data_IF_750489383279
#
_entry.id   IF_750489383279
#
_cell.length_a   1.000
_cell.length_b   1.000
_cell.length_c   1.000
_cell.angle_alpha   90.00
_cell.angle_beta   90.00
_cell.angle_gamma   90.00
#
_symmetry.space_group_name_H-M   'P 1'
#
loop_
_entity.id
_entity.type
_entity.pdbx_description
1 polymer ?
#
# COMPACT_ATOMS: atom_id res chain seq x y z
N UNK A 1 26.46 -28.73 -7.80
CA UNK A 1 27.54 -27.46 -8.10
C UNK A 1 26.29 -26.94 -8.85
N UNK A 2 25.97 -27.15 -9.89
CA UNK A 2 25.26 -26.86 -10.71
C UNK A 2 23.69 -26.47 -10.60
N UNK A 3 22.95 -27.64 -9.30
CA UNK A 3 21.90 -27.23 -9.08
C UNK A 3 21.50 -26.25 -7.66
N UNK A 4 22.61 -26.21 -7.17
CA UNK A 4 22.68 -25.23 -6.30
C UNK A 4 22.47 -23.49 -7.06
N UNK A 5 23.52 -23.49 -8.09
CA UNK A 5 23.27 -21.88 -8.32
C UNK A 5 22.29 -21.49 -9.34
N UNK A 6 21.98 -22.58 -9.85
CA UNK A 6 20.37 -22.52 -10.70
C UNK A 6 19.24 -22.21 -9.33
N UNK A 7 19.04 -22.73 -8.47
CA UNK A 7 18.51 -22.75 -7.41
C UNK A 7 18.51 -21.39 -6.95
N UNK A 8 19.60 -20.78 -6.53
CA UNK A 8 19.62 -19.37 -6.40
C UNK A 8 19.27 -18.46 -7.01
N UNK A 9 19.41 -18.56 -8.56
CA UNK A 9 19.21 -17.91 -9.22
C UNK A 9 17.71 -17.36 -9.66
N UNK A 10 17.32 -18.73 -9.09
CA UNK A 10 15.28 -18.80 -9.30
C UNK A 10 14.61 -17.94 -7.77
N UNK A 11 15.48 -18.43 -6.75
CA UNK A 11 15.27 -17.31 -5.69
C UNK A 11 15.45 -16.12 -5.80
N UNK A 12 16.42 -15.56 -6.41
CA UNK A 12 16.41 -13.91 -6.66
C UNK A 12 15.70 -13.97 -8.08
N UNK A 13 15.48 -14.59 -9.05
CA UNK A 13 14.06 -14.10 -9.37
C UNK A 13 13.07 -13.80 -9.13
N UNK A 14 12.70 -14.52 -7.87
CA UNK A 14 11.11 -14.60 -7.65
C UNK A 14 10.89 -13.60 -6.59
N UNK A 15 12.66 -13.40 -6.24
CA UNK A 15 12.07 -12.03 -5.36
C UNK A 15 12.12 -10.32 -5.62
N UNK A 16 12.79 -10.35 -7.37
CA UNK A 16 12.28 -9.44 -8.06
C UNK A 16 11.26 -9.41 -8.79
N UNK A 17 10.38 -10.32 -8.66
CA UNK A 17 8.89 -10.61 -9.83
C UNK A 17 7.70 -10.00 -8.64
N UNK A 18 8.19 -10.78 -7.20
CA UNK A 18 7.56 -10.27 -6.34
C UNK A 18 7.47 -9.28 -5.91
N UNK A 19 8.78 -8.77 -6.12
CA UNK A 19 8.92 -6.85 -5.62
C UNK A 19 8.50 -6.13 -6.44
N UNK A 20 8.16 -6.36 -8.08
CA UNK A 20 7.75 -5.59 -9.05
C UNK A 20 5.99 -6.10 -8.73
N UNK A 21 5.70 -7.22 -8.44
CA UNK A 21 3.87 -7.28 -8.17
C UNK A 21 3.57 -6.38 -7.18
N UNK A 22 4.49 -6.24 -6.06
CA UNK A 22 3.99 -5.12 -5.17
C UNK A 22 3.61 -3.66 -5.77
N UNK A 23 4.94 -3.08 -6.29
CA UNK A 23 5.08 -2.20 -7.09
C UNK A 23 3.94 -1.72 -7.93
N UNK A 24 3.56 -2.72 -8.30
CA UNK A 24 2.10 -2.86 -9.57
C UNK A 24 1.11 -2.67 -8.73
N UNK A 25 0.87 -2.76 -7.14
CA UNK A 25 -0.12 -3.02 -5.94
C UNK A 25 -0.90 -4.58 -6.44
N UNK A 26 -0.65 -5.66 -6.99
CA UNK A 26 -0.77 -6.74 -7.36
C UNK A 26 -0.78 -8.03 -5.79
N UNK A 27 0.11 -7.61 -5.41
CA UNK A 27 0.15 -7.94 -3.74
C UNK A 27 0.41 -6.85 -2.77
N UNK A 28 0.73 -7.42 -1.57
CA UNK A 28 0.54 -6.36 -0.19
C UNK A 28 2.35 -6.49 0.18
N UNK A 29 2.09 -5.27 0.53
CA UNK A 29 3.33 -4.53 0.79
C UNK A 29 3.76 -5.76 1.62
N UNK A 30 5.43 -6.26 1.47
CA UNK A 30 6.25 -6.89 2.27
C UNK A 30 7.24 -6.53 2.53
N UNK A 31 8.04 -6.86 3.64
CA UNK A 31 9.61 -6.36 4.04
C UNK A 31 10.47 -6.72 3.18
N UNK A 32 10.95 -5.61 2.44
CA UNK A 32 12.60 -5.94 1.14
C UNK A 32 13.56 -5.87 2.10
N UNK A 33 14.51 -6.42 1.98
CA UNK A 33 16.04 -5.84 2.40
C UNK A 33 16.83 -6.05 1.08
N UNK A 34 17.54 -4.92 1.05
CA UNK A 34 18.41 -5.21 -0.12
C UNK A 34 20.24 -5.31 0.15
N UNK A 35 20.52 -6.26 0.51
CA UNK A 35 21.73 -6.46 1.04
C UNK A 35 22.95 -6.25 0.25
N UNK A 36 22.75 -5.67 -0.95
CA UNK A 36 23.55 -5.63 -2.01
C UNK A 36 23.73 -3.63 -2.30
N UNK A 37 24.09 -3.14 -3.60
CA UNK A 37 24.34 -1.88 -3.94
C UNK A 37 23.43 -1.61 -5.09
N UNK A 38 23.21 -3.16 -5.85
CA UNK A 38 22.20 -2.83 -6.97
C UNK A 38 20.52 -3.28 -6.68
N UNK A 39 19.84 -2.84 -7.29
CA UNK A 39 18.56 -3.47 -7.18
C UNK A 39 18.37 -4.43 -7.46
N UNK A 40 18.53 -5.02 -8.27
CA UNK A 40 18.40 -6.47 -8.23
C UNK A 40 18.90 -7.51 -7.02
N UNK A 41 19.89 -7.34 -6.35
CA UNK A 41 20.06 -8.11 -4.78
C UNK A 41 19.08 -7.42 -3.77
N UNK A 42 17.89 -8.06 -3.58
CA UNK A 42 16.73 -8.42 -2.70
C UNK A 42 16.42 -9.22 -2.13
N UNK A 43 15.86 -8.94 -0.53
CA UNK A 43 15.77 -10.58 0.12
C UNK A 43 13.93 -10.65 0.40
N UNK A 44 13.60 -11.37 0.57
CA UNK A 44 11.81 -11.17 1.04
C UNK A 44 12.18 -12.33 2.03
N UNK A 45 11.53 -12.12 3.08
CA UNK A 45 11.84 -13.37 4.16
C UNK A 45 10.85 -14.44 4.33
N UNK A 46 9.24 -13.32 3.75
CA UNK A 46 8.17 -13.92 3.65
C UNK A 46 7.83 -14.77 2.58
N UNK A 47 8.55 -14.37 1.04
CA UNK A 47 8.87 -15.12 0.02
C UNK A 47 9.63 -16.44 -0.09
N UNK A 48 10.79 -16.08 0.55
CA UNK A 48 11.49 -17.05 0.77
C UNK A 48 11.44 -18.21 2.05
N UNK A 49 10.45 -17.96 2.64
CA UNK A 49 9.39 -19.64 4.01
C UNK A 49 8.91 -19.70 2.70
N UNK A 50 8.29 -19.36 1.86
CA UNK A 50 6.99 -19.86 0.62
C UNK A 50 7.58 -20.89 -0.26
N UNK A 51 8.64 -20.10 -0.34
CA UNK A 51 9.08 -21.02 -1.51
C UNK A 51 9.45 -22.12 -0.99
N UNK A 52 10.64 -21.96 0.35
CA UNK A 52 11.04 -23.66 0.92
C UNK A 52 9.93 -24.88 1.28
N UNK A 53 8.85 -24.15 2.29
CA UNK A 53 7.52 -24.92 2.56
C UNK A 53 7.00 -25.27 0.77
N UNK A 54 6.55 -24.47 0.02
CA UNK A 54 6.23 -25.33 -1.16
C UNK A 54 7.33 -25.94 -1.82
N UNK A 55 8.67 -25.48 -1.98
CA UNK A 55 9.20 -26.92 -2.97
C UNK A 55 9.95 -28.21 -1.98
N UNK A 56 9.47 -27.52 -0.47
CA UNK A 56 9.53 -29.30 0.52
C UNK A 56 8.24 -29.94 -0.07
N UNK A 57 7.09 -29.21 0.17
CA UNK A 57 6.40 -30.07 -0.21
C UNK A 57 5.79 -30.86 -1.26
N UNK A 58 6.46 -29.93 -2.40
CA UNK A 58 6.22 -30.23 -3.59
C UNK A 58 7.39 -31.75 -3.60
N UNK A 59 8.25 -31.92 -2.89
CA UNK A 59 9.72 -32.58 -3.31
C UNK A 59 8.39 -34.15 -2.42
N UNK A 60 8.32 -33.72 -1.17
CA UNK A 60 7.25 -34.77 -0.27
C UNK A 60 6.28 -35.41 -1.07
N UNK A 61 5.70 -34.57 -2.26
CA UNK A 61 4.80 -35.13 -2.91
C UNK A 61 4.77 -36.10 -4.00
N UNK A 62 5.93 -35.62 -4.87
CA UNK A 62 5.83 -36.52 -5.98
C UNK A 62 6.99 -37.54 -5.73
N UNK A 63 7.76 -37.36 -4.36
CA UNK A 63 8.99 -38.54 -4.32
C UNK A 63 9.47 -39.62 -5.56
N UNK A 64 9.29 -38.68 -6.98
CA UNK A 64 9.70 -39.34 -7.83
C UNK A 64 10.10 -38.22 -9.09
N UNK A 65 11.14 -37.98 -9.50
CA UNK A 65 12.12 -36.95 -10.84
C UNK A 65 11.13 -36.89 -11.88
N UNK A 66 10.71 -38.13 -12.46
CA UNK A 66 10.03 -37.94 -13.67
C UNK A 66 8.65 -37.07 -13.36
N UNK A 67 7.67 -37.13 -12.33
CA UNK A 67 6.63 -36.76 -12.08
C UNK A 67 6.73 -34.83 -11.53
N UNK A 68 7.82 -34.61 -11.00
CA UNK A 68 8.67 -33.20 -11.10
C UNK A 68 9.37 -32.72 -12.35
N UNK A 69 9.11 -33.21 -13.38
CA UNK A 69 9.63 -32.89 -14.50
C UNK A 69 9.10 -32.79 -15.40
N UNK A 70 7.72 -33.44 -15.44
CA UNK A 70 6.24 -33.30 -16.36
C UNK A 70 5.91 -31.81 -15.04
N UNK A 71 5.80 -31.47 -14.40
CA UNK A 71 5.39 -30.58 -13.60
C UNK A 71 6.31 -28.92 -14.34
N UNK A 72 7.58 -29.45 -14.33
CA UNK A 72 8.54 -28.28 -14.68
C UNK A 72 8.17 -28.05 -16.09
N UNK A 73 8.10 -29.00 -16.86
CA UNK A 73 8.06 -28.50 -18.43
C UNK A 73 7.09 -28.29 -18.60
N UNK A 74 5.79 -28.25 -17.48
CA UNK A 74 4.24 -27.13 -18.60
C UNK A 74 4.46 -26.05 -17.75
N UNK A 75 5.02 -25.87 -16.34
CA UNK A 75 5.29 -24.28 -16.25
C UNK A 75 6.71 -23.56 -17.01
N UNK A 76 7.44 -24.54 -17.70
CA UNK A 76 8.50 -23.23 -18.74
C UNK A 76 7.94 -23.01 -19.95
N UNK A 77 7.02 -23.62 -20.62
CA UNK A 77 6.26 -23.94 -21.53
C UNK A 77 5.47 -22.41 -21.67
N UNK A 78 4.58 -22.51 -20.76
CA UNK A 78 3.49 -21.47 -20.14
C UNK A 78 4.74 -20.19 -20.51
N UNK A 79 5.87 -20.47 -19.54
CA UNK A 79 6.17 -19.16 -19.11
C UNK A 79 7.10 -18.78 -20.91
N UNK A 80 7.69 -19.58 -21.35
CA UNK A 80 7.99 -19.07 -22.67
C UNK A 80 6.91 -18.38 -23.73
N UNK A 81 5.73 -19.01 -23.82
CA UNK A 81 4.84 -18.67 -24.72
C UNK A 81 4.46 -16.88 -24.03
N UNK A 82 4.29 -17.08 -23.02
CA UNK A 82 3.70 -15.55 -22.30
C UNK A 82 5.34 -14.57 -22.36
N UNK A 83 6.28 -15.16 -22.55
CA UNK A 83 7.77 -14.15 -22.79
C UNK A 83 7.69 -13.58 -24.19
N UNK A 84 7.59 -14.44 -25.33
CA UNK A 84 7.21 -14.68 -26.70
C UNK A 84 5.86 -13.55 -26.76
N UNK A 85 4.81 -13.63 -26.33
CA UNK A 85 3.41 -12.08 -26.73
C UNK A 85 4.07 -11.29 -25.73
N UNK A 86 5.49 -11.02 -24.98
CA UNK A 86 5.95 -10.01 -24.25
C UNK A 86 6.53 -8.84 -25.18
N UNK A 87 7.20 -9.98 -25.75
CA UNK A 87 8.60 -9.79 -26.83
C UNK A 87 7.70 -8.84 -28.37
N UNK A 88 7.08 -9.41 -28.59
CA UNK A 88 6.07 -8.87 -29.42
C UNK A 88 5.55 -7.39 -29.35
N UNK A 89 4.77 -7.18 -28.14
CA UNK A 89 4.41 -5.93 -27.49
C UNK A 89 5.82 -4.69 -27.20
N UNK A 90 6.83 -5.38 -26.82
CA UNK A 90 8.16 -4.52 -26.80
C UNK A 90 9.04 -4.13 -27.82
N UNK A 91 9.32 -5.18 -29.17
CA UNK A 91 8.88 -5.07 -29.99
C UNK A 91 8.44 -3.99 -31.13
N UNK A 92 7.06 -4.28 -30.68
CA UNK A 92 5.76 -2.43 -31.49
C UNK A 92 6.35 -1.35 -30.73
N UNK A 93 6.74 -1.55 -29.42
CA UNK A 93 6.93 -0.14 -28.76
C UNK A 93 8.20 0.40 -28.60
N UNK A 94 9.15 -0.30 -29.27
CA UNK A 94 10.84 -0.42 -29.71
C UNK A 94 10.76 0.69 -31.35
N UNK A 95 9.19 0.39 -32.27
CA UNK A 95 9.41 1.24 -33.35
C UNK A 95 8.91 0.01 -34.58
N UNK A 96 9.78 -0.80 -34.46
CA UNK A 96 9.29 -1.85 -35.16
C UNK A 96 7.63 -1.92 -36.26
N UNK A 97 8.01 -2.70 -37.29
CA UNK A 97 6.63 -2.54 -37.92
C UNK A 97 5.91 -3.36 -37.45
N UNK A 98 4.43 -3.73 -37.20
CA UNK A 98 3.58 -4.55 -36.35
C UNK A 98 3.85 -5.80 -37.21
N UNK A 99 3.28 -5.92 -38.89
CA UNK A 99 3.25 -7.00 -38.94
C UNK A 99 4.61 -8.13 -38.95
N UNK A 100 5.86 -6.88 -39.26
CA UNK A 100 7.36 -7.99 -38.67
C UNK A 100 7.54 -8.23 -37.24
N UNK A 101 6.90 -7.36 -36.24
CA UNK A 101 6.86 -8.13 -34.58
C UNK A 101 6.27 -9.23 -34.46
N UNK A 102 4.97 -9.44 -35.33
CA UNK A 102 4.08 -10.65 -34.77
C UNK A 102 4.33 -11.63 -36.02
N UNK A 103 5.29 -11.71 -37.05
CA UNK A 103 5.69 -12.62 -37.64
C UNK A 103 6.85 -12.70 -37.21
N UNK A 104 7.85 -12.65 -36.37
CA UNK A 104 8.83 -12.84 -35.63
C UNK A 104 8.35 -13.69 -34.45
N UNK A 105 7.31 -13.13 -34.00
CA UNK A 105 6.52 -13.47 -32.50
C UNK A 105 6.37 -14.78 -32.81
N UNK A 106 5.03 -15.16 -33.90
CA UNK A 106 4.19 -16.31 -34.94
C UNK A 106 5.44 -17.40 -34.74
N UNK A 107 6.93 -16.86 -35.36
CA UNK A 107 7.76 -17.99 -35.23
C UNK A 107 7.92 -18.87 -34.21
N UNK A 108 8.47 -18.01 -32.95
CA UNK A 108 8.48 -18.49 -31.48
C UNK A 108 7.95 -19.34 -31.47
N UNK A 109 6.20 -18.62 -31.30
CA UNK A 109 5.12 -19.06 -30.83
C UNK A 109 5.09 -20.67 -31.38
N UNK A 110 4.98 -20.47 -32.32
CA UNK A 110 4.83 -21.85 -33.21
C UNK A 110 5.64 -22.61 -32.57
N UNK A 111 6.71 -22.92 -32.53
CA UNK A 111 7.72 -23.81 -31.91
C UNK A 111 7.85 -24.18 -30.52
N UNK A 112 7.21 -23.02 -29.50
CA UNK A 112 7.19 -23.34 -28.32
C UNK A 112 5.74 -23.94 -28.10
N UNK A 113 4.27 -23.86 -29.19
CA UNK A 113 3.71 -24.47 -29.07
C UNK A 113 3.90 -25.73 -29.19
N UNK A 114 4.58 -26.27 -29.69
CA UNK A 114 4.87 -27.75 -29.71
C UNK A 114 5.41 -28.37 -28.50
N UNK A 115 6.17 -27.83 -28.12
CA UNK A 115 6.73 -27.97 -26.45
C UNK A 115 5.65 -27.92 -25.68
N UNK A 116 4.87 -27.15 -25.82
CA UNK A 116 3.48 -26.77 -24.93
C UNK A 116 2.66 -28.32 -24.98
N UNK A 117 2.11 -28.52 -26.01
CA UNK A 117 1.33 -29.67 -26.38
C UNK A 117 2.25 -30.87 -25.97
N UNK A 118 3.24 -30.88 -26.19
CA UNK A 118 4.09 -32.39 -25.45
C UNK A 118 4.26 -32.22 -24.41
N UNK A 119 4.08 -31.28 -23.77
CA UNK A 119 4.45 -31.08 -22.03
C UNK A 119 2.87 -31.19 -21.01
N UNK A 120 1.63 -30.46 -22.64
CA UNK A 120 0.29 -30.73 -21.69
C UNK A 120 -0.36 -32.21 -22.36
N UNK A 121 0.47 -33.20 -22.62
CA UNK A 121 0.26 -34.69 -22.40
C UNK A 121 0.66 -35.17 -21.53
N UNK A 122 1.59 -35.03 -20.75
CA UNK A 122 2.07 -35.08 -19.78
C UNK A 122 1.03 -34.44 -17.89
N UNK A 123 0.01 -33.78 -18.68
CA UNK A 123 -0.51 -32.94 -17.64
C UNK A 123 -1.01 -34.00 -16.29
N UNK A 124 -1.63 -35.04 -17.01
CA UNK A 124 -2.02 -35.72 -15.37
C UNK A 124 -0.93 -36.35 -14.71
N UNK A 125 -0.06 -36.61 -15.18
CA UNK A 125 1.51 -36.95 -14.39
C UNK A 125 2.38 -36.04 -13.45
N UNK A 126 1.63 -35.04 -13.40
CA UNK A 126 1.87 -33.88 -12.54
C UNK A 126 2.16 -32.45 -12.57
N UNK A 127 1.37 -32.35 -14.24
CA UNK A 127 1.23 -30.98 -14.25
C UNK A 127 -0.04 -30.04 -13.98
N UNK A 128 -0.63 -31.05 -13.23
CA UNK A 128 -1.71 -30.40 -12.63
C UNK A 128 -1.60 -29.54 -11.03
N UNK A 129 -0.33 -30.11 -10.62
CA UNK A 129 0.15 -29.36 -9.16
C UNK A 129 0.71 -28.21 -9.71
N UNK A 130 1.18 -27.95 -10.62
CA UNK A 130 1.52 -25.97 -11.01
C UNK A 130 0.40 -25.60 -11.56
N UNK A 131 -0.37 -26.27 -12.15
CA UNK A 131 -1.72 -25.47 -12.47
C UNK A 131 -2.44 -24.56 -11.17
N UNK A 132 -2.50 -25.63 -10.60
CA UNK A 132 -3.12 -25.15 -9.10
C UNK A 132 -2.61 -24.11 -8.47
N UNK A 133 -1.15 -24.17 -8.21
CA UNK A 133 -0.21 -22.90 -7.63
C UNK A 133 -0.52 -21.46 -8.19
N UNK A 134 0.01 -22.17 -9.45
CA UNK A 134 -0.60 -20.57 -10.65
C UNK A 134 -1.78 -20.38 -10.16
N UNK A 135 -2.98 -20.91 -10.00
CA UNK A 135 -3.90 -20.40 -10.16
C UNK A 135 -4.59 -19.98 -9.00
N UNK A 136 -3.88 -20.63 -7.34
CA UNK A 136 -3.43 -19.93 -6.16
C UNK A 136 -3.12 -18.10 -6.02
N UNK A 137 -2.21 -18.66 -6.74
CA UNK A 137 -1.20 -17.14 -6.71
C UNK A 137 -1.89 -15.71 -7.59
N UNK A 138 -3.09 -16.25 -8.89
CA UNK A 138 -3.28 -15.41 -9.36
C UNK A 138 -4.26 -15.03 -8.75
N UNK A 139 -5.03 -15.59 -8.22
CA UNK A 139 -6.21 -15.89 -7.36
C UNK A 139 -5.68 -14.67 -6.01
N UNK A 140 -4.97 -15.05 -5.67
CA UNK A 140 -4.23 -13.97 -4.19
C UNK A 140 -4.17 -12.50 -5.13
N UNK A 141 -3.34 -12.38 -6.09
CA UNK A 141 -3.29 -11.43 -7.09
C UNK A 141 -4.28 -10.57 -7.60
N UNK A 142 -5.25 -11.37 -7.63
CA UNK A 142 -6.86 -10.64 -8.52
C UNK A 142 -7.60 -10.33 -7.39
N UNK A 143 -7.66 -10.66 -6.40
CA UNK A 143 -8.03 -10.34 -5.35
C UNK A 143 -7.44 -9.06 -4.45
N UNK A 144 -6.30 -9.42 -4.27
CA UNK A 144 -5.73 -7.91 -4.13
C UNK A 144 -6.09 -6.35 -4.65
N UNK A 145 -5.79 -6.63 -6.40
CA UNK A 145 -6.03 -5.75 -7.40
C UNK A 145 -7.35 -5.65 -7.83
N UNK A 146 -8.10 -6.21 -7.41
CA UNK A 146 -9.44 -6.22 -7.20
C UNK A 146 -10.04 -4.89 -6.25
N UNK A 147 -9.63 -5.36 -5.13
CA UNK A 147 -10.38 -4.58 -3.64
C UNK A 147 -9.12 -3.22 -3.96
N UNK A 148 -7.88 -3.36 -4.19
CA UNK A 148 -7.67 -1.80 -4.42
C UNK A 148 -8.12 -0.97 -4.75
N UNK A 149 -8.45 -1.73 -6.03
CA UNK A 149 -9.32 -1.26 -7.42
C UNK A 149 -10.75 -0.44 -6.63
N UNK A 150 -11.32 -1.40 -6.19
CA UNK A 150 -12.54 -1.07 -5.51
C UNK A 150 -13.01 0.25 -4.61
N UNK A 151 -11.54 0.27 -3.20
CA UNK A 151 -11.35 0.88 -2.32
C UNK A 151 -11.06 2.56 -3.24
N UNK A 152 -10.14 2.00 -3.83
CA UNK A 152 -9.72 3.69 -4.67
C UNK A 152 -10.65 4.21 -5.62
N UNK A 153 -11.42 3.35 -6.01
CA UNK A 153 -12.52 4.05 -6.68
C UNK A 153 -13.36 5.07 -5.78
N UNK A 154 -13.83 5.13 -4.72
CA UNK A 154 -14.51 5.18 -3.24
C UNK A 154 -13.80 6.53 -2.64
N UNK A 155 -12.55 6.27 -2.38
CA UNK A 155 -11.74 7.42 -2.32
C UNK A 155 -11.61 9.00 -2.71
N UNK A 156 -12.62 9.66 -2.12
CA UNK A 156 -12.60 11.00 -2.68
C UNK A 156 -11.85 11.91 -2.56
N UNK A 157 -10.95 12.58 -3.32
CA UNK A 157 -9.64 13.48 -3.15
C UNK A 157 -10.67 14.43 -2.99
N UNK A 158 -10.23 15.99 -2.21
CA UNK A 158 -10.48 16.97 -1.72
C UNK A 158 -9.73 17.82 -2.45
N UNK A 159 -9.37 19.78 -3.02
CA UNK A 159 -9.22 20.38 -2.48
C UNK A 159 -8.90 20.93 -2.00
N UNK A 160 -7.68 20.95 -1.27
CA UNK A 160 -6.90 21.54 -0.18
C UNK A 160 -7.14 23.08 -0.29
N UNK A 161 -7.38 23.71 -1.20
CA UNK A 161 -7.24 25.13 -1.18
C UNK A 161 -8.46 25.56 -0.83
N UNK A 162 -9.58 25.06 -0.74
CA UNK A 162 -10.70 25.16 -0.35
C UNK A 162 -11.15 25.35 1.29
N UNK A 163 -10.04 24.50 1.50
CA UNK A 163 -10.30 23.96 3.11
C UNK A 163 -9.21 24.91 4.06
N UNK A 164 -7.84 25.72 3.48
CA UNK A 164 -7.57 26.75 3.77
C UNK A 164 -7.92 28.19 4.94
N UNK A 165 -8.88 28.60 4.67
CA UNK A 165 -9.71 29.26 5.59
C UNK A 165 -9.89 28.49 7.10
N UNK A 166 -10.95 27.20 6.65
CA UNK A 166 -11.00 26.62 7.73
C UNK A 166 -10.02 25.92 8.91
N UNK A 167 -9.22 25.20 8.20
CA UNK A 167 -7.87 25.01 8.82
C UNK A 167 -7.00 26.23 9.99
N UNK A 168 -6.80 27.54 9.10
CA UNK A 168 -6.55 28.68 10.00
C UNK A 168 -7.42 29.67 10.70
N UNK A 169 -8.51 29.32 10.83
CA UNK A 169 -9.73 29.06 12.06
C UNK A 169 -9.28 28.34 13.30
N UNK A 170 -8.87 26.91 12.35
CA UNK A 170 -8.90 26.35 13.72
C UNK A 170 -7.77 26.58 14.53
N UNK A 171 -6.59 26.44 13.80
CA UNK A 171 -4.91 26.66 14.31
C UNK A 171 -5.21 28.20 15.15
N UNK A 172 -5.81 29.57 14.74
CA UNK A 172 -6.17 30.69 16.18
C UNK A 172 -7.31 30.16 16.79
N UNK A 173 -8.23 29.33 16.90
CA UNK A 173 -9.14 29.48 18.06
C UNK A 173 -8.39 29.47 19.37
N UNK A 174 -8.88 30.17 19.80
CA UNK A 174 -8.23 30.59 21.71
C UNK A 174 -9.27 29.39 22.59
N UNK A 175 -10.21 29.54 22.18
CA UNK A 175 -11.05 28.29 23.06
C UNK A 175 -10.61 26.73 22.87
N UNK A 176 -9.71 26.70 21.99
CA UNK A 176 -9.48 25.19 21.61
C UNK A 176 -7.93 24.97 22.11
N UNK A 177 -7.41 24.08 23.11
CA UNK A 177 -6.58 23.77 23.68
C UNK A 177 -5.23 23.26 22.39
N UNK A 178 -4.10 23.69 22.10
CA UNK A 178 -3.32 22.66 21.24
C UNK A 178 -3.11 21.54 21.27
N UNK A 179 -3.51 20.56 20.28
CA UNK A 179 -3.42 19.42 20.17
C UNK A 179 -2.25 19.15 20.03
N UNK A 180 -1.39 19.61 18.89
CA UNK A 180 0.37 19.03 18.66
C UNK A 180 0.72 20.48 17.71
N UNK A 181 2.02 20.93 18.19
CA UNK A 181 3.10 21.85 17.25
C UNK A 181 2.61 21.27 15.72
N UNK A 182 3.44 19.65 15.21
CA UNK A 182 3.49 19.64 14.08
C UNK A 182 2.51 18.06 13.79
N UNK A 183 1.76 18.39 13.27
CA UNK A 183 0.47 17.18 13.11
C UNK A 183 0.92 16.65 11.77
N UNK A 184 1.05 15.70 11.40
CA UNK A 184 1.57 14.62 10.31
C UNK A 184 0.62 13.93 9.73
N UNK A 185 0.29 14.01 8.85
CA UNK A 185 -0.29 12.74 8.11
C UNK A 185 0.58 12.32 6.79
N UNK A 186 0.34 11.08 6.57
CA UNK A 186 0.98 10.04 6.04
C UNK A 186 0.05 9.87 4.37
N UNK A 187 -0.02 10.09 3.90
CA UNK A 187 -0.49 10.28 2.39
C UNK A 187 0.21 9.31 1.32
N UNK A 188 -0.54 8.63 1.12
CA UNK A 188 -0.20 7.66 -0.34
C UNK A 188 -0.68 8.40 -1.67
N UNK A 189 -1.62 9.43 -1.57
CA UNK A 189 -2.16 9.75 -2.53
C UNK A 189 -2.24 11.24 -2.68
N UNK A 190 -1.58 12.14 -2.96
CA UNK A 190 -1.05 13.74 -3.02
C UNK A 190 -0.63 13.65 -4.35
N UNK A 191 -1.78 14.28 -5.21
CA UNK A 191 -1.47 14.71 -6.39
C UNK A 191 -1.69 16.34 -6.82
N UNK A 192 -0.94 17.13 -7.08
CA UNK A 192 -0.98 18.67 -6.84
C UNK A 192 -2.05 19.37 -5.45
N UNK A 193 -2.94 19.55 -5.64
CA UNK A 193 -3.70 20.38 -4.37
C UNK A 193 -4.27 19.30 -3.94
N UNK A 194 -4.89 18.23 -4.49
CA UNK A 194 -5.73 17.05 -3.91
C UNK A 194 -5.21 16.29 -3.17
N UNK A 195 -5.70 16.14 -1.75
CA UNK A 195 -5.38 15.60 -0.73
C UNK A 195 -6.64 14.22 -0.51
N UNK A 196 -6.50 12.94 0.14
CA UNK A 196 -7.39 11.84 0.94
C UNK A 196 -8.38 12.91 1.83
N UNK A 197 -9.90 12.80 1.44
CA UNK A 197 -10.53 13.53 2.25
C UNK A 197 -11.35 12.66 3.60
N UNK A 198 -10.24 11.64 3.80
CA UNK A 198 -10.34 11.00 5.41
C UNK A 198 -9.65 11.58 5.94
N UNK A 199 -8.43 12.77 5.46
CA UNK A 199 -7.69 13.21 6.20
C UNK A 199 -8.07 14.83 6.69
N UNK A 200 -9.01 15.32 6.33
CA UNK A 200 -9.55 16.33 6.05
C UNK A 200 -11.00 15.95 7.26
N UNK A 201 -11.66 15.16 7.06
CA UNK A 201 -12.69 14.01 8.16
C UNK A 201 -11.96 14.26 9.58
N UNK A 202 -10.48 13.37 9.47
CA UNK A 202 -9.86 13.44 10.81
C UNK A 202 -9.70 14.39 11.41
N UNK A 203 -9.63 15.69 10.80
CA UNK A 203 -8.64 16.88 11.35
C UNK A 203 -10.55 17.52 12.00
N UNK A 204 -10.91 17.76 11.05
CA UNK A 204 -12.55 18.51 11.19
C UNK A 204 -13.65 18.41 11.65
N UNK A 205 -13.90 17.24 11.17
CA UNK A 205 -14.92 16.42 11.30
C UNK A 205 -15.05 15.11 12.97
N UNK A 206 -14.42 14.62 12.51
CA UNK A 206 -14.60 13.43 13.87
C UNK A 206 -13.98 13.48 15.03
N UNK A 207 -12.67 14.74 15.25
CA UNK A 207 -12.78 15.53 16.37
C UNK A 207 -11.70 16.79 15.85
N UNK A 208 -12.06 17.30 16.42
CA UNK A 208 -11.03 19.24 15.58
C UNK A 208 -9.80 19.09 16.26
N UNK A 209 -8.82 19.07 15.55
CA UNK A 209 -7.43 18.95 15.87
C UNK A 209 -6.63 20.22 15.83
N UNK A 210 -6.36 21.15 16.45
CA UNK A 210 -6.05 22.49 16.77
C UNK A 210 -4.30 21.67 16.23
N UNK A 211 -3.08 22.30 15.37
CA UNK A 211 -2.18 22.11 15.41
C UNK A 211 -1.60 23.63 14.80
N UNK A 212 -0.06 23.74 15.17
CA UNK A 212 0.42 24.91 14.82
C UNK A 212 0.69 25.20 13.05
N UNK A 213 0.79 23.83 12.85
CA UNK A 213 1.51 23.48 11.76
C UNK A 213 1.15 21.98 10.95
N UNK A 214 0.04 22.02 9.96
CA UNK A 214 -0.62 20.07 9.45
C UNK A 214 0.32 20.49 8.13
N UNK A 215 1.60 18.93 8.67
CA UNK A 215 1.56 18.53 7.16
C UNK A 215 1.41 17.14 6.77
N UNK A 216 1.37 17.29 5.34
CA UNK A 216 1.16 15.79 4.40
C UNK A 216 2.08 15.83 3.71
N UNK A 217 2.28 14.25 4.24
CA UNK A 217 4.22 13.65 3.69
C UNK A 217 3.55 12.54 3.05
N UNK A 218 4.28 12.12 1.97
CA UNK A 218 3.81 11.95 0.44
C UNK A 218 5.63 11.08 0.38
N UNK A 219 5.84 9.60 0.66
CA UNK A 219 7.39 9.04 0.12
C UNK A 219 6.84 8.25 -0.95
N UNK A 220 7.94 8.50 -1.78
CA UNK A 220 8.48 8.21 -3.21
C UNK A 220 9.37 7.42 -2.75
N UNK A 221 9.60 6.09 -3.18
CA UNK A 221 10.82 4.84 -3.29
C UNK A 221 11.44 5.60 -4.59
N UNK A 222 12.80 5.95 -4.55
CA UNK A 222 13.19 5.48 -6.02
C UNK A 222 14.33 5.13 -6.45
N UNK A 223 14.65 4.75 -7.89
CA UNK A 223 15.36 3.19 -7.86
C UNK A 223 16.63 3.70 -8.11
N UNK A 224 17.20 4.86 -7.51
CA UNK A 224 18.40 5.31 -6.94
C UNK A 224 18.89 4.66 -5.42
N UNK A 225 20.09 3.78 -5.10
CA UNK A 225 20.14 3.66 -3.23
C UNK A 225 20.22 4.77 -3.21
N UNK A 226 21.09 5.67 -2.75
CA UNK A 226 21.06 6.75 -1.73
C UNK A 226 20.61 7.76 -2.23
N UNK A 227 19.15 8.29 -2.84
CA UNK A 227 18.47 9.74 -2.84
C UNK A 227 18.10 9.98 -1.61
N UNK A 228 18.01 10.76 -1.15
CA UNK A 228 17.75 11.61 -0.24
C UNK A 228 17.42 13.14 -0.50
N UNK A 229 15.83 13.04 -0.96
CA UNK A 229 15.46 14.70 -1.20
C UNK A 229 14.15 15.03 -1.00
N UNK A 230 13.79 15.96 -1.04
CA UNK A 230 12.65 16.15 -0.53
C UNK A 230 12.03 17.34 -1.18
N UNK A 231 10.73 18.04 -1.68
CA UNK A 231 9.95 18.78 -2.23
C UNK A 231 8.77 19.50 -1.17
N UNK A 232 9.10 20.84 -0.90
CA UNK A 232 8.28 21.26 -0.30
C UNK A 232 7.46 22.48 -1.11
N UNK A 233 5.68 22.19 -0.69
CA UNK A 233 4.93 23.24 -0.94
C UNK A 233 4.24 23.46 0.26
N UNK A 234 4.53 25.32 0.64
CA UNK A 234 3.41 26.00 1.74
C UNK A 234 1.80 26.21 1.18
N UNK A 235 1.75 26.18 0.23
CA UNK A 235 0.64 26.62 -0.29
C UNK A 235 0.32 28.29 -0.02
N UNK A 236 1.41 28.90 0.14
CA UNK A 236 1.12 30.01 0.20
C UNK A 236 0.83 30.71 2.29
N UNK A 237 1.14 29.79 2.79
CA UNK A 237 0.64 29.52 4.24
C UNK A 237 1.79 29.44 4.97
N UNK A 238 1.43 29.78 6.75
CA UNK A 238 2.76 29.39 7.29
C UNK A 238 2.42 27.96 8.13
N UNK A 239 1.48 27.12 7.86
CA UNK A 239 0.65 26.71 8.64
C UNK A 239 0.33 25.22 7.72
N UNK A 240 0.02 25.42 6.52
CA UNK A 240 0.10 24.05 5.62
C UNK A 240 1.63 23.88 4.95
N UNK A 241 1.93 22.66 5.40
CA UNK A 241 3.11 22.06 4.40
C UNK A 241 2.77 20.90 3.84
N UNK A 242 2.89 20.71 2.46
CA UNK A 242 3.15 19.19 2.06
C UNK A 242 4.46 19.09 1.39
N UNK A 243 4.49 17.69 1.47
CA UNK A 243 6.33 17.20 1.18
C UNK A 243 5.96 16.06 0.67
N UNK A 244 7.00 16.32 -0.94
CA UNK A 244 7.50 14.56 -0.99
C UNK A 244 8.50 14.27 -0.76
N UNK A 245 8.81 12.96 -0.24
CA UNK A 245 9.80 12.98 0.14
C UNK A 245 10.26 11.97 -0.98
N UNK A 246 11.64 11.78 -1.22
CA UNK A 246 12.35 11.19 -2.54
C UNK A 246 13.24 10.19 -1.73
N UNK A 247 13.34 8.88 -1.48
CA UNK A 247 14.08 8.37 -0.79
C UNK A 247 14.35 7.16 -1.67
N UNK A 248 16.09 6.97 -1.65
CA UNK A 248 16.20 5.53 -1.97
C UNK A 248 16.27 4.55 -1.68
N UNK A 249 16.15 3.29 -2.36
CA UNK A 249 15.69 1.96 -2.26
C UNK A 249 16.51 1.26 -0.40
N UNK A 250 17.21 1.59 -0.74
CA UNK A 250 18.18 1.53 0.42
C UNK A 250 18.16 2.13 1.82
N UNK A 251 17.34 3.27 1.49
CA UNK A 251 17.42 4.41 2.55
C UNK A 251 16.44 3.76 3.71
N UNK A 252 16.90 4.25 4.78
CA UNK A 252 15.47 3.52 6.01
C UNK A 252 14.85 4.82 5.61
N UNK A 253 13.18 4.51 5.70
CA UNK A 253 12.09 5.28 5.93
C UNK A 253 11.98 5.78 7.10
N UNK A 254 13.01 6.18 8.12
CA UNK A 254 12.86 7.03 9.42
C UNK A 254 11.97 8.33 8.88
N UNK A 255 10.96 8.42 8.33
CA UNK A 255 10.24 9.82 8.04
C UNK A 255 10.43 10.87 9.56
N UNK A 256 10.34 10.38 10.82
CA UNK A 256 10.30 11.51 11.79
C UNK A 256 11.63 12.38 11.66
N UNK A 257 12.50 11.41 11.55
CA UNK A 257 14.00 12.25 11.38
C UNK A 257 14.44 12.80 10.10
N UNK A 258 13.54 12.84 8.98
CA UNK A 258 13.71 13.67 7.61
C UNK A 258 13.14 14.80 7.49
N UNK A 259 11.56 14.74 8.78
CA UNK A 259 11.19 15.55 8.96
C UNK A 259 11.45 16.62 10.05
N UNK A 260 12.04 16.25 10.73
CA UNK A 260 12.89 17.28 11.78
C UNK A 260 13.97 17.86 10.83
N UNK A 261 14.93 17.76 9.84
CA UNK A 261 15.44 18.31 9.49
C UNK A 261 14.77 19.57 8.57
N UNK A 262 13.53 18.92 7.73
CA UNK A 262 13.13 19.40 7.15
C UNK A 262 12.27 20.99 7.69
N UNK A 263 11.70 20.51 8.87
CA UNK A 263 11.18 22.33 9.91
C UNK A 263 12.65 22.77 9.86
N UNK A 264 14.36 22.42 10.77
CA UNK A 264 14.99 23.22 10.86
C UNK A 264 15.44 24.00 9.44
N UNK A 265 15.42 23.36 8.37
CA UNK A 265 15.75 23.83 7.25
C UNK A 265 15.01 25.23 6.90
N UNK A 266 13.41 25.19 7.20
CA UNK A 266 12.06 25.82 6.66
C UNK A 266 12.17 26.82 8.02
N UNK A 267 12.81 26.81 9.42
CA UNK A 267 12.70 27.81 10.14
C UNK A 267 13.80 28.65 10.02
N UNK A 268 15.56 27.83 9.60
CA UNK A 268 16.74 28.79 8.66
C UNK A 268 16.21 29.45 7.86
N UNK A 269 15.09 29.14 6.78
CA UNK A 269 15.29 30.31 5.32
C UNK A 269 14.06 31.10 6.14
N UNK A 270 13.33 31.37 7.09
CA UNK A 270 12.71 32.18 7.55
C UNK A 270 10.82 31.55 6.74
N UNK A 271 10.52 30.68 6.14
CA UNK A 271 9.45 30.08 5.82
C UNK A 271 8.56 29.60 6.78
N UNK A 272 8.63 29.12 7.90
CA UNK A 272 8.16 28.66 9.39
C UNK A 272 8.67 29.84 10.41
N UNK A 273 7.74 29.74 11.40
CA UNK A 273 8.00 30.23 12.73
C UNK A 273 8.73 29.17 13.50
N UNK A 274 9.57 29.93 14.73
CA UNK A 274 10.37 28.98 15.28
C UNK A 274 9.36 28.47 16.64
N UNK A 275 9.35 26.84 16.48
CA UNK A 275 8.70 26.56 17.73
C UNK A 275 9.13 26.21 18.78
N UNK A 276 8.96 27.27 19.51
CA UNK A 276 9.59 27.18 20.69
C UNK A 276 8.85 26.49 21.90
N UNK A 277 9.40 25.25 22.82
CA UNK A 277 9.29 24.27 23.53
C UNK A 277 9.50 25.02 25.17
N UNK A 278 8.07 25.19 25.57
CA UNK A 278 8.24 25.98 26.76
C UNK A 278 9.01 25.12 28.08
N UNK A 279 8.96 23.65 28.10
CA UNK A 279 9.60 22.61 28.48
C UNK A 279 10.23 21.55 27.35
N UNK A 280 11.18 21.64 28.06
CA UNK A 280 12.06 21.12 27.30
C UNK A 280 13.38 20.52 27.98
N UNK A 281 14.09 19.23 28.23
CA UNK A 281 15.67 19.24 28.64
C UNK A 281 16.82 19.64 27.54
N UNK A 282 16.26 19.82 26.38
CA UNK A 282 17.11 19.98 25.62
C UNK A 282 17.32 21.65 25.20
N UNK A 283 18.34 22.42 25.79
CA UNK A 283 18.32 23.90 25.74
C UNK A 283 18.27 24.39 24.25
N UNK A 284 18.00 25.29 23.39
CA UNK A 284 18.23 25.43 22.00
C UNK A 284 16.90 24.55 20.88
N UNK A 285 16.22 23.85 21.67
CA UNK A 285 15.11 23.10 20.29
C UNK A 285 14.11 23.59 19.95
N UNK A 286 14.27 24.46 19.08
CA UNK A 286 13.74 25.44 17.37
C UNK A 286 13.00 24.78 17.16
N UNK A 287 12.61 23.18 17.35
CA UNK A 287 11.74 22.67 16.39
C UNK A 287 10.86 21.74 17.56
N UNK A 288 9.24 21.66 17.58
CA UNK A 288 8.36 21.70 17.60
C UNK A 288 8.11 19.94 18.02
N UNK A 289 7.41 19.38 18.97
CA UNK A 289 7.12 18.20 18.80
C UNK A 289 6.51 17.45 17.71
N UNK A 290 6.00 16.43 17.60
CA UNK A 290 5.73 16.03 15.87
C UNK A 290 4.76 14.85 16.84
N UNK A 291 3.27 14.43 16.25
CA UNK A 291 2.48 13.19 16.24
C UNK A 291 2.15 13.10 15.04
N UNK A 292 2.40 11.48 14.64
CA UNK A 292 1.67 10.98 12.86
C UNK A 292 0.79 10.68 13.17
N UNK A 293 -0.37 10.66 12.38
CA UNK A 293 -1.79 10.21 12.56
C UNK A 293 -2.05 9.29 11.19
N UNK A 294 -2.11 7.67 11.34
CA UNK A 294 -2.34 6.97 10.40
C UNK A 294 -3.80 6.97 10.41
N UNK A 295 -4.33 6.99 9.10
CA UNK A 295 -5.23 6.80 8.99
C UNK A 295 -5.25 5.08 8.08
N UNK A 296 -6.24 4.69 9.33
CA UNK A 296 -6.89 2.83 8.88
C UNK A 296 -8.80 3.53 8.27
N UNK A 297 -8.55 3.13 6.92
CA UNK A 297 -10.31 3.46 6.37
C UNK A 297 -10.73 2.15 6.54
N UNK A 298 -11.88 2.33 7.23
CA UNK A 298 -13.08 1.05 7.32
C UNK A 298 -14.02 1.06 6.18
N UNK A 299 -14.31 0.14 5.69
CA UNK A 299 -15.60 0.41 4.90
C UNK A 299 -17.13 -0.45 5.81
N UNK A 300 -17.85 0.64 6.16
CA UNK A 300 -18.60 0.76 7.11
C UNK A 300 -19.89 -0.05 6.62
N UNK A 301 -19.93 -0.29 5.09
CA UNK A 301 -21.53 -0.61 4.37
C UNK A 301 -21.44 -1.87 3.54
N UNK A 302 -20.67 -2.75 3.99
CA UNK A 302 -20.43 -3.96 3.12
C UNK A 302 -21.43 -4.61 2.89
N UNK A 303 -22.59 -4.56 3.31
CA UNK A 303 -23.56 -5.34 3.10
C UNK A 303 -24.09 -5.00 2.02
N UNK A 304 -24.14 -3.44 1.64
CA UNK A 304 -24.61 -2.71 0.22
C UNK A 304 -23.63 -3.03 -1.05
N UNK A 305 -22.75 -3.75 -1.02
CA UNK A 305 -21.72 -4.20 -2.24
C UNK A 305 -22.54 -5.64 -2.52
N UNK A 306 -21.81 -5.90 -4.01
CA UNK A 306 -22.00 -6.57 -4.59
C UNK A 306 -21.36 -8.25 -3.55
N UNK A 307 -21.92 -9.64 -4.15
CA UNK A 307 -21.59 -10.16 -3.02
C UNK A 307 -20.05 -10.78 -3.42
N UNK A 308 -19.45 -10.57 -4.21
CA UNK A 308 -18.11 -10.48 -4.62
C UNK A 308 -17.24 -9.68 -3.94
N UNK A 309 -17.70 -8.09 -4.26
CA UNK A 309 -17.03 -7.39 -3.65
C UNK A 309 -16.52 -7.61 -2.27
N UNK A 310 -18.13 -7.64 -1.39
CA UNK A 310 -17.95 -8.16 -0.25
C UNK A 310 -16.70 -9.52 0.36
N UNK A 311 -16.75 -10.32 -0.48
CA UNK A 311 -16.32 -11.45 -0.69
C UNK A 311 -14.59 -10.89 -0.60
N UNK A 312 -14.15 -10.12 -1.67
CA UNK A 312 -13.19 -9.52 -2.01
C UNK A 312 -12.47 -8.96 -1.04
N UNK A 313 -12.99 -8.21 -0.53
CA UNK A 313 -13.08 -6.79 0.98
C UNK A 313 -12.33 -7.92 2.41
N UNK A 314 -13.26 -8.92 2.60
CA UNK A 314 -12.93 -10.12 3.53
C UNK A 314 -11.94 -10.15 3.41
N UNK A 315 -11.46 -11.35 2.41
CA UNK A 315 -9.94 -11.82 2.15
C UNK A 315 -8.94 -11.00 2.31
N UNK A 316 -9.43 -9.41 1.57
CA UNK A 316 -8.07 -8.42 1.74
C UNK A 316 -7.68 -8.61 2.77
N UNK A 317 -8.92 -8.00 3.67
CA UNK A 317 -9.13 -7.60 4.93
C UNK A 317 -8.31 -8.92 6.15
N UNK A 318 -8.40 -10.30 5.77
CA UNK A 318 -7.80 -11.21 6.24
C UNK A 318 -6.46 -11.50 5.87
N UNK A 319 -5.83 -11.42 4.70
CA UNK A 319 -4.19 -11.03 4.25
C UNK A 319 -3.66 -9.86 4.78
N UNK A 320 -4.40 -9.17 5.30
CA UNK A 320 -3.76 -7.87 5.72
C UNK A 320 -3.51 -8.39 7.05
N UNK A 321 -4.11 -9.33 7.98
CA UNK A 321 -2.81 -9.37 9.06
C UNK A 321 -1.85 -9.75 9.29
N UNK A 322 -1.15 -10.23 8.19
CA UNK A 322 -0.10 -10.66 7.33
C UNK A 322 0.94 -9.93 7.04
N UNK A 323 0.72 -8.68 6.78
CA UNK A 323 1.38 -7.54 6.18
C UNK A 323 1.59 -6.86 7.22
N UNK A 324 3.50 -6.11 6.96
CA UNK A 324 3.33 -5.09 7.53
C UNK A 324 2.41 -4.06 7.97
N UNK A 325 2.52 -3.25 9.45
CA UNK A 325 1.88 -2.56 9.86
C UNK A 325 2.43 -1.12 9.42
N UNK A 326 1.53 -0.17 9.22
CA UNK A 326 2.53 1.37 8.47
C UNK A 326 3.60 1.99 9.27
N UNK A 327 3.41 2.05 10.55
CA UNK A 327 3.90 2.50 11.60
C UNK A 327 5.29 1.97 11.40
N UNK A 328 5.40 0.61 11.23
CA UNK A 328 6.79 -0.25 11.30
C UNK A 328 7.73 0.24 10.09
N UNK A 329 6.78 0.38 8.46
CA UNK A 329 6.93 0.70 7.46
C UNK A 329 7.69 2.03 7.27
N UNK A 330 7.03 3.13 8.42
CA UNK A 330 7.57 4.44 7.85
C UNK A 330 8.70 5.24 9.01
N UNK A 331 9.35 3.93 9.83
CA UNK A 331 9.97 4.05 10.95
C UNK A 331 9.58 4.48 12.31
N UNK A 332 8.23 4.73 12.25
CA UNK A 332 7.64 5.13 13.67
C UNK A 332 7.45 4.87 15.08
N UNK A 333 7.93 4.04 14.95
CA UNK A 333 8.20 2.81 16.12
C UNK A 333 8.52 4.06 17.69
N UNK A 334 9.38 5.15 17.68
CA UNK A 334 9.61 5.74 18.64
C UNK A 334 8.88 7.04 18.59
N UNK A 335 8.14 7.51 18.23
CA UNK A 335 7.55 8.39 17.64
C UNK A 335 5.87 8.00 18.36
N UNK A 336 5.56 9.70 18.12
CA UNK A 336 3.54 9.53 19.25
C UNK A 336 2.43 9.23 17.63
N UNK A 337 2.56 8.33 17.76
CA UNK A 337 1.74 7.68 16.80
C UNK A 337 -0.14 7.72 17.25
N UNK A 338 -1.07 8.50 16.20
CA UNK A 338 -1.92 7.73 16.85
C UNK A 338 -2.67 7.21 15.62
N UNK A 339 -3.05 5.68 15.68
CA UNK A 339 -3.90 5.39 14.53
C UNK A 339 -5.09 5.53 14.89
N UNK A 340 -5.80 6.21 13.55
CA UNK A 340 -7.76 6.38 13.37
C UNK A 340 -8.03 5.85 12.62
N UNK A 341 -9.23 5.56 12.75
CA UNK A 341 -9.85 4.63 11.69
C UNK A 341 -11.31 5.70 11.41
N UNK A 342 -11.05 5.33 10.19
CA UNK A 342 -12.56 6.83 9.27
C UNK A 342 -12.90 5.73 8.75
N UNK A 343 -14.49 5.73 8.33
CA UNK A 343 -15.48 5.23 7.69
C UNK A 343 -15.16 5.53 6.16
N UNK A 344 -15.01 4.36 5.72
CA UNK A 344 -15.13 4.59 4.05
C UNK A 344 -16.53 4.56 3.89
N UNK A 345 -17.27 5.63 3.34
CA UNK A 345 -18.18 5.61 3.18
C UNK A 345 -18.71 5.54 1.62
N UNK A 346 -19.16 3.65 1.29
CA UNK A 346 -19.10 3.36 -0.15
C UNK A 346 -20.45 3.88 -0.93
N UNK A 347 -21.42 4.97 0.02
CA UNK A 347 -22.94 4.72 -0.77
C UNK A 347 -23.10 6.27 -0.29
N UNK A 348 -23.88 7.65 -0.60
CA UNK A 348 -24.01 8.79 -0.73
C UNK A 348 -25.28 9.07 0.18
N UNK A 349 -25.89 7.85 0.72
CA UNK A 349 -27.44 7.97 1.42
C UNK A 349 -26.89 7.13 2.92
N UNK A 350 -27.39 8.26 4.12
CA UNK A 350 -27.65 7.36 5.33
C UNK A 350 -28.86 7.97 5.79
N UNK A 351 -30.13 7.66 4.71
CA UNK A 351 -31.70 7.70 5.31
C UNK A 351 -31.49 6.70 6.33
N UNK A 352 -30.98 6.49 7.30
CA UNK A 352 -31.56 6.00 8.47
C UNK A 352 -32.96 6.98 8.85
N UNK A 353 -34.03 6.32 8.78
CA UNK A 353 -35.47 6.91 9.27
C UNK A 353 -35.46 6.31 10.62
N UNK A 354 -34.90 6.71 11.90
CA UNK A 354 -35.23 6.59 13.15
C UNK A 354 -36.47 7.41 13.27
N UNK A 355 -37.73 6.78 13.89
CA UNK A 355 -38.94 7.19 14.33
C UNK A 355 -38.86 6.76 15.86
N UNK A 356 -38.86 8.38 16.90
CA UNK A 356 -39.20 8.72 18.33
C UNK A 356 -40.49 7.70 18.62
N UNK A 357 -40.17 6.59 19.62
CA UNK A 357 -40.87 5.84 20.20
C UNK A 357 -41.47 6.84 21.11
N UNK A 358 -42.58 7.18 20.77
CA UNK A 358 -43.43 7.76 21.81
C UNK A 358 -43.99 7.01 23.48
N UNK A 359 -43.45 7.78 24.29
CA UNK A 359 -43.64 7.47 25.62
C UNK A 359 -44.90 7.22 26.02
N UNK A 360 -44.52 6.03 26.76
CA UNK A 360 -45.89 5.08 27.09
C UNK A 360 -46.31 5.97 28.32
N UNK A 361 -47.30 6.55 28.33
CA UNK A 361 -47.79 7.15 29.32
C UNK A 361 -47.95 6.52 30.57
N UNK A 362 -47.39 6.67 31.52
CA UNK A 362 -47.96 5.54 33.21
C UNK A 362 -49.26 5.04 33.26
N UNK A 363 -49.61 4.06 32.72
CA UNK A 363 -51.03 4.05 32.84
C UNK A 363 -51.17 4.06 34.57
N UNK A 364 -51.63 4.70 35.29
CA UNK A 364 -52.26 4.99 36.49
C UNK A 364 -51.82 4.03 37.35
N UNK A 365 -51.49 3.77 38.31
CA UNK A 365 -51.80 2.75 39.59
C UNK A 365 -53.35 3.08 40.04
N UNK A 366 -53.33 1.67 39.54
CA UNK A 366 -55.28 1.42 40.23
C UNK A 366 -55.00 0.88 41.75
N UNK A 367 -55.86 2.18 42.04
CA UNK A 367 -55.95 2.07 43.91
C UNK A 367 -56.24 0.63 44.35
N UNK A 368 -55.63 -0.23 44.48
CA UNK A 368 -56.16 -1.43 45.09
C UNK A 368 -56.19 -1.09 46.87
N UNK A 369 -57.45 -0.15 47.17
CA UNK A 369 -58.28 -0.33 48.33
C UNK A 369 -58.92 -1.86 49.07
N UNK A 370 -57.94 -2.88 49.37
CA UNK A 370 -58.57 -3.54 50.97
C UNK A 370 -59.56 -2.79 51.92
#
# INVERSE_FOLDING_TARGET
LASIIASQSLISGSFTLVSEAIRLKLLPMMRIYYPGKTLGQLYIPAVNLILWLTTSAIVLYFRSAEHMEAAYGLAITVTMLMTTVLLAYYLVYRGLKKPLAYLIAAFFASIELIFFIASAAKFVHGGYVVVIMAAMIIFVMFVWFQSSKSVNKHIKSLDLNDFKGQLKELKEDKEMDLYQTNLVYLSNKMEGDFIDRSILYSILDKRPKKAEVYWFVNVKVTDEPWTSEYEVDMMGTDYIVKVHLYLGFRMKQEVPRYLRTIVKDLIKSGRLPKQEQKYTTMPGRDVGDFRFVVIEERVTNAQKLPAFDRFVLKAKARIKRYTATPDRWFGLQFSEVSLERVPLILSDVYNLSIKERPKLEDEGEEDISY
#
